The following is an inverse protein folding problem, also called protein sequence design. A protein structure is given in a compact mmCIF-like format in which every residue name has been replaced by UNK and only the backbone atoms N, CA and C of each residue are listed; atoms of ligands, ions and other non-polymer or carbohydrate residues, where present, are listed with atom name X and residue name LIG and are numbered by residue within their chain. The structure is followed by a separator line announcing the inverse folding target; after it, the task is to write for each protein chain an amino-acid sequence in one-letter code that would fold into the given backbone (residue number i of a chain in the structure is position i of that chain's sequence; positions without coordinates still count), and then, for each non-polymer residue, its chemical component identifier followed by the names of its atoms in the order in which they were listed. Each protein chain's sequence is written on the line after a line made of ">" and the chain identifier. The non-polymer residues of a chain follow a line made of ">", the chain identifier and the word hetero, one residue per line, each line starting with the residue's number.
data_IF_209681698404
#
_entry.id   IF_209681698404
#
_cell.length_a   1.000
_cell.length_b   1.000
_cell.length_c   1.000
_cell.angle_alpha   90.00
_cell.angle_beta   90.00
_cell.angle_gamma   90.00
#
_symmetry.space_group_name_H-M   'P 1'
#
loop_
_entity.id
_entity.type
_entity.pdbx_description
1 polymer ?
#
# COMPACT_ATOMS: atom_id res chain seq x y z
N UNK A 1 -12.52 4.98 -0.51
CA UNK A 1 -11.77 4.10 -0.18
C UNK A 1 -10.24 4.46 -0.59
N UNK A 2 -9.68 5.09 -1.35
CA UNK A 2 -8.70 5.32 -2.17
C UNK A 2 -7.62 5.98 -0.71
N UNK A 3 -7.94 6.47 0.28
CA UNK A 3 -7.13 7.07 1.55
C UNK A 3 -6.85 6.35 2.04
N UNK A 4 -8.17 5.09 2.53
CA UNK A 4 -7.96 3.91 3.58
C UNK A 4 -6.73 3.63 2.71
N UNK A 5 -6.96 2.62 1.78
CA UNK A 5 -6.13 1.72 1.00
C UNK A 5 -4.57 2.53 1.00
N UNK A 6 -4.09 3.51 0.70
CA UNK A 6 -2.71 4.68 1.16
C UNK A 6 -2.47 4.37 2.70
N UNK A 7 -3.14 4.39 3.06
CA UNK A 7 -2.95 4.50 4.49
C UNK A 7 -2.41 3.52 5.20
N UNK A 8 -3.33 2.43 4.89
CA UNK A 8 -3.05 0.60 4.99
C UNK A 8 -1.44 0.77 4.51
N UNK A 9 -1.07 1.13 2.94
CA UNK A 9 0.10 0.48 1.95
C UNK A 9 1.29 1.39 3.11
N UNK A 10 1.14 2.81 3.04
CA UNK A 10 1.87 3.67 4.02
C UNK A 10 2.46 2.82 5.30
N UNK A 11 1.56 2.47 6.34
CA UNK A 11 1.36 2.01 7.72
C UNK A 11 2.59 0.79 7.16
N UNK A 12 1.81 -0.62 6.87
CA UNK A 12 2.74 -1.58 5.76
C UNK A 12 4.03 -1.16 5.61
N UNK A 13 4.30 -0.56 5.12
CA UNK A 13 5.52 -0.64 4.59
C UNK A 13 6.39 0.26 5.33
N UNK A 14 6.06 1.22 6.24
CA UNK A 14 6.92 1.69 7.04
C UNK A 14 7.21 0.50 8.39
N UNK A 15 6.07 -0.06 8.91
CA UNK A 15 5.97 -1.56 10.07
C UNK A 15 6.87 -2.45 9.39
N UNK A 16 6.96 -3.03 8.10
CA UNK A 16 7.79 -4.39 7.55
C UNK A 16 8.73 -3.88 7.13
N UNK A 17 8.32 -2.69 6.08
CA UNK A 17 9.83 -2.66 5.25
C UNK A 17 10.94 -1.57 5.66
N UNK A 18 10.44 -0.72 7.06
CA UNK A 18 11.36 -0.20 7.47
C UNK A 18 12.11 -0.74 8.91
N UNK A 19 11.21 -2.00 9.60
CA UNK A 19 11.77 -2.85 10.36
C UNK A 19 12.90 -3.83 9.68
N UNK A 20 12.47 -4.36 8.27
CA UNK A 20 12.98 -5.01 7.38
C UNK A 20 14.67 -4.14 7.08
N UNK A 21 14.56 -3.38 7.30
CA UNK A 21 15.99 -2.05 6.37
C UNK A 21 16.35 -1.75 7.44
N UNK A 22 16.07 -1.91 8.97
CA UNK A 22 16.63 -1.67 10.26
C UNK A 22 17.45 -3.02 10.47
N UNK A 23 16.49 -4.00 10.29
CA UNK A 23 17.20 -5.40 10.84
C UNK A 23 17.99 -5.66 9.52
N UNK A 24 18.37 -5.42 8.55
CA UNK A 24 19.38 -5.97 7.59
C UNK A 24 20.29 -5.06 7.47
N UNK A 25 20.22 -3.68 7.23
CA UNK A 25 21.89 -3.43 8.03
C UNK A 25 22.03 -3.02 9.31
N UNK A 26 21.72 -3.48 10.43
CA UNK A 26 22.26 -3.76 11.79
C UNK A 26 22.76 -4.89 11.88
N UNK A 27 21.58 -5.92 11.70
CA UNK A 27 21.76 -7.23 12.06
C UNK A 27 22.62 -7.93 10.93
N UNK A 28 22.61 -7.39 9.85
CA UNK A 28 22.80 -8.29 8.34
C UNK A 28 22.05 -9.32 8.59
N UNK A 29 20.88 -9.67 9.06
CA UNK A 29 20.15 -10.52 8.64
C UNK A 29 18.62 -10.16 7.96
N UNK A 30 18.90 -11.31 7.01
CA UNK A 30 17.42 -11.33 6.07
C UNK A 30 15.99 -11.83 7.14
N UNK A 31 15.52 -10.96 7.28
CA UNK A 31 13.96 -11.39 7.66
C UNK A 31 13.13 -11.47 6.68
N UNK A 32 12.81 -12.29 5.81
CA UNK A 32 12.22 -12.79 4.47
C UNK A 32 10.41 -12.35 5.14
N UNK A 33 10.08 -12.25 6.30
CA UNK A 33 8.79 -12.02 6.50
C UNK A 33 7.83 -10.34 6.55
N UNK A 34 9.32 -9.77 6.45
CA UNK A 34 9.45 -8.27 7.03
C UNK A 34 9.15 -7.95 5.71
N UNK A 35 10.50 -8.49 5.15
CA UNK A 35 10.50 -7.85 3.52
C UNK A 35 9.81 -8.31 2.47
N UNK A 36 8.87 -9.21 2.44
CA UNK A 36 7.58 -9.86 1.93
C UNK A 36 6.32 -8.92 2.17
N UNK A 37 6.06 -8.62 3.85
CA UNK A 37 5.29 -7.85 4.05
C UNK A 37 5.61 -6.40 3.44
N UNK A 38 7.02 -5.76 3.45
CA UNK A 38 6.89 -4.64 3.06
C UNK A 38 6.99 -4.38 1.64
N UNK A 39 7.12 -5.07 1.16
CA UNK A 39 7.01 -5.27 -0.45
C UNK A 39 5.16 -5.19 -0.62
N UNK A 40 4.74 -6.12 -0.26
CA UNK A 40 3.01 -5.60 -0.22
C UNK A 40 2.86 -4.34 0.22
N UNK A 41 3.23 -3.93 0.92
CA UNK A 41 2.99 -2.46 1.44
C UNK A 41 2.97 -1.36 -0.05
N UNK A 42 4.41 -1.61 -0.52
CA UNK A 42 4.70 -0.79 -1.72
C UNK A 42 3.37 -1.08 -2.65
N UNK A 43 3.11 -2.18 -2.82
CA UNK A 43 2.22 -2.86 -4.39
C UNK A 43 0.96 -2.29 -3.67
N UNK A 44 0.31 -2.02 -2.40
CA UNK A 44 -0.97 -1.01 -1.94
C UNK A 44 -0.84 -0.39 -2.38
N UNK A 45 0.43 0.36 -2.14
CA UNK A 45 0.73 1.97 -2.61
C UNK A 45 0.95 2.01 -3.84
N UNK A 46 1.06 1.82 -4.41
CA UNK A 46 0.63 1.76 -6.03
C UNK A 46 -0.48 1.83 -6.96
N UNK A 47 -0.71 0.66 -6.13
CA UNK A 47 -2.86 0.16 -6.41
C UNK A 47 -2.96 1.96 -5.96
N UNK A 48 -3.19 2.26 -4.44
CA UNK A 48 -3.67 3.05 -4.36
C UNK A 48 -3.50 4.60 -5.31
N UNK A 49 -1.88 4.74 -5.55
CA UNK A 49 -1.67 6.23 -6.04
C UNK A 49 -2.63 5.97 -7.37
N UNK A 50 -2.08 4.72 -8.23
CA UNK A 50 -2.69 4.48 -9.63
C UNK A 50 -4.09 4.01 -9.58
N UNK A 51 -4.88 4.02 -8.82
CA UNK A 51 -6.34 3.54 -9.10
C UNK A 51 -6.96 5.03 -9.50
N UNK A 52 -6.61 5.28 -10.46
CA UNK A 52 -7.82 6.40 -11.11
C UNK A 52 -8.98 6.09 -10.97
N UNK A 53 -10.06 6.43 -10.70
CA UNK A 53 -11.23 6.10 -10.33
C UNK A 53 -12.11 5.86 -11.70
N UNK A 54 -12.17 4.02 -11.24
CA UNK A 54 -13.37 4.09 -12.05
C UNK A 54 -15.00 4.43 -10.66
N UNK A 55 -14.80 5.56 -11.25
CA UNK A 55 -16.37 6.26 -11.03
C UNK A 55 -16.66 6.15 -11.49
N UNK A 56 -17.58 4.70 -11.81
CA UNK A 56 -18.81 4.59 -13.04
C UNK A 56 -19.23 6.37 -13.03
N UNK A 57 -20.01 7.13 -13.75
CA UNK A 57 -20.66 7.99 -14.24
C UNK A 57 -21.71 7.91 -13.72
N UNK A 58 -22.35 8.17 -12.53
CA UNK A 58 -23.56 7.76 -11.88
C UNK A 58 -24.46 8.50 -12.84
N UNK A 59 -24.75 7.42 -13.80
CA UNK A 59 -26.29 7.37 -14.77
C UNK A 59 -27.74 7.88 -14.14
N UNK A 60 -27.16 9.03 -13.77
CA UNK A 60 -29.38 9.76 -13.18
C UNK A 60 -29.04 10.76 -13.80
N UNK A 61 -29.03 11.32 -14.59
CA UNK A 61 -29.10 12.32 -15.43
C UNK A 61 -30.34 12.14 -16.23
N UNK A 62 -31.04 11.15 -16.28
CA UNK A 62 -32.58 10.77 -16.84
C UNK A 62 -33.65 10.06 -15.89
N UNK A 63 -33.90 11.21 -15.14
CA UNK A 63 -34.92 10.74 -14.16
C UNK A 63 -35.49 12.41 -13.83
N UNK A 64 -36.18 12.83 -14.70
CA UNK A 64 -37.55 13.71 -14.94
C UNK A 64 -36.99 15.16 -14.21
#
# INVERSE_FOLDING_TARGET
>A
MKYLLTSIGISMTIIFGGGFLIRFVRDSDFYIAEFVGGIIGIIILIIGKFSKGTAKPDSNTFLK
#
